data_IF_414124850280
#
_entry.id   IF_414124850280
#
_cell.length_a   1.000
_cell.length_b   1.000
_cell.length_c   1.000
_cell.angle_alpha   90.00
_cell.angle_beta   90.00
_cell.angle_gamma   90.00
#
_symmetry.space_group_name_H-M   'P 1'
#
loop_
_entity.id
_entity.type
_entity.pdbx_description
1 polymer ?
#
# COMPACT_ATOMS: atom_id res chain seq x y z
N UNK A 1 2.10 3.22 -15.61
CA UNK A 1 1.90 1.96 -14.91
C UNK A 1 0.70 0.87 -15.77
N UNK A 2 1.47 0.25 -16.92
CA UNK A 2 0.35 -0.32 -17.57
C UNK A 2 -0.67 -0.97 -17.04
N UNK A 3 -1.84 -0.19 -17.04
CA UNK A 3 -3.39 -1.04 -16.08
C UNK A 3 -4.09 -2.06 -17.13
N UNK A 4 -3.33 -2.91 -16.44
CA UNK A 4 -3.95 -4.56 -16.53
C UNK A 4 -5.36 -4.40 -16.02
N UNK A 5 -6.44 -4.70 -17.02
CA UNK A 5 -7.72 -4.52 -16.75
C UNK A 5 -8.10 -5.18 -15.52
N UNK A 6 -7.30 -6.23 -14.40
CA UNK A 6 -7.53 -6.90 -13.00
C UNK A 6 -7.21 -5.83 -12.28
N UNK A 7 -7.04 -4.35 -11.98
CA UNK A 7 -6.49 -3.88 -11.26
C UNK A 7 -7.93 -3.14 -10.81
N UNK A 8 -8.55 -3.52 -9.79
CA UNK A 8 -9.50 -3.31 -9.06
C UNK A 8 -9.17 -2.37 -7.59
N UNK A 9 -9.97 -0.49 -7.47
CA UNK A 9 -9.54 -0.23 -6.99
C UNK A 9 -10.49 -0.51 -5.72
N UNK A 10 -9.46 -0.33 -4.81
CA UNK A 10 -9.78 -0.20 -3.59
C UNK A 10 -9.57 1.07 -2.77
N UNK A 11 -10.84 1.16 -2.02
CA UNK A 11 -11.06 2.52 -0.81
C UNK A 11 -10.75 2.17 0.41
N UNK A 12 -9.86 2.62 1.19
CA UNK A 12 -10.09 2.08 2.67
C UNK A 12 -9.81 3.41 3.55
N UNK A 13 -10.90 3.48 4.40
CA UNK A 13 -10.52 4.80 5.75
C UNK A 13 -9.51 4.25 6.57
N UNK A 14 -8.67 5.25 7.03
CA UNK A 14 -7.70 5.56 7.86
C UNK A 14 -8.04 6.48 8.89
N UNK A 15 -7.83 6.59 10.26
CA UNK A 15 -7.81 7.56 10.78
C UNK A 15 -6.59 8.93 10.52
N UNK A 16 -6.84 9.83 10.37
CA UNK A 16 -5.74 11.10 10.01
C UNK A 16 -4.20 10.92 10.64
N UNK A 17 -4.20 10.32 11.83
CA UNK A 17 -3.34 9.71 12.54
C UNK A 17 -2.39 8.48 11.91
N UNK A 18 -3.10 7.61 11.60
CA UNK A 18 -2.25 5.98 10.57
C UNK A 18 -1.88 6.69 9.70
N UNK A 19 -2.55 7.79 8.73
CA UNK A 19 -2.64 8.02 7.10
C UNK A 19 -1.50 9.44 7.40
N UNK A 20 -1.04 10.53 8.28
CA UNK A 20 -0.03 10.91 8.27
C UNK A 20 1.50 10.01 8.68
N UNK A 21 1.28 8.74 9.66
CA UNK A 21 2.23 7.89 9.30
C UNK A 21 2.67 7.67 8.72
N UNK A 22 2.04 6.45 7.70
CA UNK A 22 1.69 6.21 6.16
C UNK A 22 2.61 7.14 5.10
N UNK A 23 2.25 8.51 5.28
CA UNK A 23 2.39 9.39 4.48
C UNK A 23 4.32 9.49 4.63
N UNK A 24 4.95 9.61 6.13
CA UNK A 24 5.94 9.98 6.37
C UNK A 24 6.89 8.65 5.75
N UNK A 25 6.66 7.31 6.27
CA UNK A 25 7.14 6.10 5.64
C UNK A 25 7.16 6.09 4.52
N UNK A 26 6.40 6.78 3.28
CA UNK A 26 5.99 6.72 1.91
C UNK A 26 6.88 7.48 1.48
N UNK A 27 7.46 8.45 2.11
CA UNK A 27 8.27 9.85 2.27
C UNK A 27 9.86 9.63 2.18
N UNK A 28 10.09 8.57 3.03
CA UNK A 28 11.18 8.12 3.64
C UNK A 28 11.70 7.08 2.50
N UNK A 29 10.52 6.29 1.54
CA UNK A 29 11.36 5.46 1.04
C UNK A 29 11.27 5.59 -0.72
N UNK A 30 11.13 6.79 -0.49
CA UNK A 30 10.63 7.75 -2.12
C UNK A 30 9.74 7.14 -2.78
N UNK A 31 8.58 7.06 -2.10
CA UNK A 31 7.11 6.71 -2.87
C UNK A 31 6.31 6.96 -2.76
N UNK A 32 5.28 7.23 -3.55
CA UNK A 32 3.64 7.50 -3.33
C UNK A 32 2.93 6.43 -2.46
N UNK A 33 1.85 7.49 -1.69
CA UNK A 33 1.50 6.44 -0.79
C UNK A 33 0.68 5.17 -1.08
N UNK A 34 0.28 5.15 -1.87
CA UNK A 34 -0.83 3.94 -2.80
C UNK A 34 0.21 2.85 -2.99
N UNK A 35 1.52 3.19 -3.82
CA UNK A 35 2.73 2.10 -3.69
C UNK A 35 3.30 1.58 -2.74
N UNK A 36 3.35 2.55 -1.81
CA UNK A 36 4.19 1.85 -0.32
C UNK A 36 3.24 1.50 0.44
N UNK A 37 1.75 1.35 0.35
CA UNK A 37 0.76 0.32 0.54
C UNK A 37 0.77 -0.66 -0.08
N UNK A 38 1.05 -0.84 -1.23
CA UNK A 38 0.75 -1.64 -2.04
C UNK A 38 1.72 -2.81 -1.83
N UNK A 39 3.10 -2.48 -1.76
CA UNK A 39 4.37 -2.90 -0.90
C UNK A 39 4.11 -3.78 0.04
N UNK A 40 3.28 -2.97 1.32
CA UNK A 40 3.10 -3.55 2.44
C UNK A 40 2.23 -4.80 2.15
N UNK A 41 0.58 -4.51 1.43
CA UNK A 41 -0.11 -5.65 1.42
C UNK A 41 0.74 -6.74 0.67
N UNK A 42 1.00 -6.55 -0.39
CA UNK A 42 1.53 -7.29 -0.83
C UNK A 42 2.77 -8.53 -0.26
N UNK A 43 3.79 -8.40 0.63
CA UNK A 43 4.60 -8.41 1.51
C UNK A 43 3.96 -9.13 2.65
N UNK A 44 2.75 -8.97 3.22
CA UNK A 44 2.09 -9.73 4.01
C UNK A 44 1.27 -10.42 3.38
N UNK A 45 0.77 -10.40 2.56
CA UNK A 45 -0.08 -11.36 1.70
C UNK A 45 0.95 -12.61 1.39
N UNK A 46 2.22 -12.36 0.63
CA UNK A 46 3.08 -13.28 0.64
C UNK A 46 3.42 -14.31 1.80
N UNK A 47 3.40 -13.65 3.25
CA UNK A 47 4.34 -14.13 4.19
C UNK A 47 2.62 -15.18 4.73
N UNK A 48 1.16 -14.90 4.20
CA UNK A 48 0.16 -15.43 4.85
C UNK A 48 0.08 -16.77 4.27
N UNK A 49 0.59 -16.95 2.89
CA UNK A 49 0.15 -17.80 1.64
C UNK A 49 1.61 -19.25 1.89
N UNK A 50 2.58 -18.30 2.10
CA UNK A 50 3.51 -19.41 2.50
C UNK A 50 3.76 -19.80 4.06
N UNK A 51 2.34 -19.98 4.51
CA UNK A 51 2.01 -20.72 6.01
C UNK A 51 0.71 -21.94 5.56
#
# INVERSE_FOLDING_TARGET
MAVKDDNKRISVKFTKEEYETIETLAKEECRSVSNFIYKIVKENVKKLNEK
#
